data_IF_449018226875
#
_entry.id   IF_449018226875
#
_cell.length_a   1.000
_cell.length_b   1.000
_cell.length_c   1.000
_cell.angle_alpha   90.00
_cell.angle_beta   90.00
_cell.angle_gamma   90.00
#
_symmetry.space_group_name_H-M   'P 1'
#
loop_
_entity.id
_entity.type
_entity.pdbx_description
1 polymer ?
#
# COMPACT_ATOMS: atom_id res chain seq x y z
N UNK A 1 -12.85 33.70 12.85
CA UNK A 1 -13.51 32.05 11.72
C UNK A 1 -12.40 31.08 11.86
N UNK A 2 -12.12 30.27 13.07
CA UNK A 2 -11.30 28.95 12.63
C UNK A 2 -11.63 27.91 11.89
N UNK A 3 -11.27 27.89 10.20
CA UNK A 3 -11.60 27.19 9.57
C UNK A 3 -11.12 25.73 10.16
N UNK A 4 -11.92 24.87 9.94
CA UNK A 4 -11.70 23.29 10.44
C UNK A 4 -10.63 22.83 9.50
N UNK A 5 -9.39 22.83 9.85
CA UNK A 5 -8.10 21.97 9.04
C UNK A 5 -8.83 20.42 8.64
N UNK A 6 -9.34 20.38 7.22
CA UNK A 6 -9.61 19.38 7.19
C UNK A 6 -8.44 18.33 6.43
N UNK A 7 -9.00 17.19 7.02
CA UNK A 7 -7.37 16.18 7.02
C UNK A 7 -7.93 15.20 6.42
N UNK A 8 -7.32 14.26 5.78
CA UNK A 8 -7.65 12.61 5.44
C UNK A 8 -6.83 12.31 6.03
N UNK A 9 -7.04 10.55 6.60
CA UNK A 9 -6.87 9.69 7.27
C UNK A 9 -6.92 8.37 7.03
N UNK A 10 -5.94 7.20 6.74
CA UNK A 10 -6.54 6.04 7.49
C UNK A 10 -6.14 5.41 8.76
N UNK A 11 -7.37 4.93 8.86
CA UNK A 11 -6.60 4.18 10.50
C UNK A 11 -7.03 2.68 10.13
N UNK A 12 -6.59 1.71 11.66
CA UNK A 12 -6.47 0.21 11.53
C UNK A 12 -6.32 -0.25 10.57
N UNK A 13 -5.27 0.33 9.64
CA UNK A 13 -4.57 -0.76 8.53
C UNK A 13 -3.68 -1.74 9.85
N UNK A 14 -2.74 -2.78 8.74
CA UNK A 14 -2.02 -3.29 9.71
C UNK A 14 -0.59 -3.90 8.51
N UNK A 15 0.52 -3.91 9.19
CA UNK A 15 2.18 -4.65 8.18
C UNK A 15 2.39 -5.65 8.87
N UNK A 16 2.78 -6.82 8.32
CA UNK A 16 4.22 -7.67 8.86
C UNK A 16 5.36 -7.19 7.77
N UNK A 17 6.50 -7.87 8.59
CA UNK A 17 7.15 -7.90 7.55
C UNK A 17 7.44 -7.77 6.12
N UNK A 18 8.08 -6.87 5.70
CA UNK A 18 8.22 -7.01 4.11
C UNK A 18 6.32 -6.52 3.36
N UNK A 19 5.58 -6.16 4.14
CA UNK A 19 4.37 -5.38 3.36
C UNK A 19 4.27 -4.24 3.34
N UNK A 20 3.28 -3.82 2.13
CA UNK A 20 3.50 -2.53 1.53
C UNK A 20 2.40 -2.30 1.42
N UNK A 21 1.99 -0.50 1.98
CA UNK A 21 0.18 0.40 1.91
C UNK A 21 1.00 1.38 0.88
N UNK A 22 0.19 1.57 -0.06
CA UNK A 22 0.21 2.25 -0.48
C UNK A 22 -1.25 3.47 -0.87
N UNK A 23 -1.40 4.74 -0.34
CA UNK A 23 -2.53 5.33 -1.07
C UNK A 23 -1.76 6.68 -2.31
N UNK A 24 -3.13 6.95 -3.09
CA UNK A 24 -2.57 8.16 -4.27
C UNK A 24 -3.23 9.29 -3.74
N UNK A 25 -3.51 10.17 -3.94
CA UNK A 25 -3.96 11.33 -3.83
C UNK A 25 -4.05 12.46 -4.51
N UNK A 26 -4.44 13.58 -5.01
CA UNK A 26 -4.68 14.73 -5.98
C UNK A 26 -4.25 15.50 -5.26
N UNK A 27 -3.33 16.77 -5.32
CA UNK A 27 -3.27 17.71 -4.56
C UNK A 27 -3.25 19.19 -6.09
N UNK A 28 -4.96 20.48 -5.65
CA UNK A 28 -4.68 20.90 -6.73
C UNK A 28 -3.71 22.13 -6.72
N UNK A 29 -3.92 23.01 -7.84
CA UNK A 29 -2.76 24.45 -7.54
C UNK A 29 -2.54 25.08 -6.35
N UNK A 30 -1.49 25.83 -6.20
CA UNK A 30 -1.88 26.07 -5.05
C UNK A 30 -1.78 25.74 -3.65
N UNK A 31 -2.18 24.59 -3.60
CA UNK A 31 -1.80 23.88 -2.40
C UNK A 31 -0.91 24.38 -1.04
N UNK A 32 -1.65 24.59 0.09
CA UNK A 32 -0.97 24.47 1.30
C UNK A 32 -0.11 23.67 1.48
N UNK A 33 0.98 23.88 2.17
CA UNK A 33 2.19 23.04 2.65
C UNK A 33 1.57 21.56 3.16
N UNK A 34 2.14 20.61 2.40
CA UNK A 34 1.64 19.14 2.76
C UNK A 34 2.41 18.67 3.77
N UNK A 35 1.63 18.01 4.85
CA UNK A 35 2.03 17.15 5.95
C UNK A 35 1.82 15.37 5.62
N UNK A 36 2.09 14.94 5.80
CA UNK A 36 1.99 13.48 5.95
C UNK A 36 2.40 12.91 7.38
N UNK A 37 1.89 12.45 8.47
CA UNK A 37 2.37 12.16 9.46
C UNK A 37 1.89 10.45 9.80
N UNK A 38 2.48 9.88 10.08
CA UNK A 38 2.23 8.04 10.25
C UNK A 38 3.09 7.87 12.35
N UNK A 39 1.81 7.09 12.70
CA UNK A 39 1.94 6.99 13.84
C UNK A 39 1.77 5.59 14.21
N UNK A 40 1.91 4.89 15.53
CA UNK A 40 1.58 3.36 15.43
C UNK A 40 1.79 3.11 17.20
N UNK A 41 1.64 2.26 17.69
CA UNK A 41 1.73 2.10 19.01
C UNK A 41 2.70 0.76 19.02
N UNK A 42 4.15 1.14 18.76
CA UNK A 42 4.78 0.04 19.51
C UNK A 42 4.94 -0.96 20.24
N UNK A 43 5.00 -2.37 20.10
CA UNK A 43 5.33 -3.29 21.50
C UNK A 43 5.94 -2.69 22.78
N UNK A 44 5.69 -3.16 23.81
CA UNK A 44 7.14 -2.74 24.72
C UNK A 44 8.11 -3.43 24.31
N UNK A 45 9.18 -2.56 24.10
CA UNK A 45 10.64 -2.80 24.22
C UNK A 45 11.35 -3.00 25.42
N UNK A 46 12.63 -4.22 25.46
CA UNK A 46 13.19 -4.72 26.63
C UNK A 46 14.66 -3.54 27.06
N UNK A 47 14.10 -2.87 28.72
CA UNK A 47 14.57 -1.66 28.89
C UNK A 47 16.02 -1.56 28.71
N UNK A 48 16.66 -1.23 28.09
CA UNK A 48 18.41 -1.06 28.01
C UNK A 48 18.74 -2.11 26.83
N UNK A 49 17.81 -2.15 25.86
CA UNK A 49 17.92 -2.93 24.43
C UNK A 49 18.27 -1.46 23.35
N UNK A 50 19.16 -1.37 22.23
CA UNK A 50 18.89 -0.66 21.13
C UNK A 50 19.27 -1.56 19.48
N UNK A 51 17.92 -1.48 18.81
CA UNK A 51 17.04 0.04 18.66
C UNK A 51 15.83 0.26 19.71
N UNK A 52 14.99 1.06 20.12
CA UNK A 52 14.18 1.06 21.23
C UNK A 52 13.08 0.84 20.43
N UNK A 53 12.81 0.74 19.16
CA UNK A 53 11.41 0.22 18.40
C UNK A 53 11.44 -1.30 17.90
N UNK A 54 10.27 -1.89 18.82
CA UNK A 54 10.16 -3.43 18.22
C UNK A 54 9.66 -3.89 17.03
N UNK A 55 8.81 -2.80 16.83
CA UNK A 55 8.31 -2.87 15.09
C UNK A 55 8.72 -1.66 14.85
N UNK A 56 9.21 -1.79 13.30
CA UNK A 56 10.04 -0.09 12.61
C UNK A 56 8.83 -0.73 11.31
N UNK A 57 8.19 0.67 10.91
CA UNK A 57 7.68 1.42 9.82
C UNK A 57 7.83 2.23 9.25
N UNK A 58 8.38 2.32 8.01
CA UNK A 58 8.64 3.80 7.43
C UNK A 58 7.74 4.16 6.74
N UNK A 59 8.14 5.37 6.21
CA UNK A 59 7.30 6.41 5.62
C UNK A 59 7.62 6.53 4.02
N UNK A 60 7.22 6.63 2.77
CA UNK A 60 7.52 6.97 1.56
C UNK A 60 6.62 8.09 0.94
N UNK A 61 6.72 8.91 0.13
CA UNK A 61 6.04 10.17 -0.37
C UNK A 61 6.84 10.12 -1.81
N UNK A 62 5.92 10.12 -2.98
CA UNK A 62 6.29 10.19 -3.90
C UNK A 62 5.52 10.86 -4.60
N UNK A 63 6.08 12.38 -5.19
CA UNK A 63 5.61 13.37 -5.85
C UNK A 63 5.28 12.90 -7.24
N UNK A 64 4.50 14.37 -7.63
CA UNK A 64 3.71 14.24 -9.74
C UNK A 64 4.97 14.37 -10.44
N UNK A 65 6.63 13.77 -10.18
CA UNK A 65 7.56 13.87 -11.18
C UNK A 65 8.11 12.69 -11.00
N UNK A 66 7.33 11.74 -10.05
CA UNK A 66 8.19 10.34 -9.74
C UNK A 66 9.47 10.70 -8.72
N UNK A 67 9.48 11.53 -7.66
CA UNK A 67 10.87 11.90 -6.99
C UNK A 67 10.06 11.39 -6.04
N UNK A 68 11.02 10.38 -5.31
CA UNK A 68 10.57 9.63 -4.22
C UNK A 68 11.53 10.08 -2.67
N UNK A 69 10.28 10.75 -1.47
CA UNK A 69 10.91 11.10 -0.39
C UNK A 69 10.99 9.86 0.82
N UNK A 70 12.07 9.41 1.36
CA UNK A 70 12.04 8.72 2.14
C UNK A 70 12.07 9.19 3.42
N UNK A 71 11.15 8.90 4.58
CA UNK A 71 11.84 8.78 6.13
C UNK A 71 12.31 7.07 6.54
N UNK A 72 13.21 6.93 6.97
CA UNK A 72 13.40 5.56 7.69
C UNK A 72 13.84 6.51 9.35
N UNK A 73 13.31 5.89 9.96
CA UNK A 73 13.75 6.09 11.45
C UNK A 73 13.55 5.18 12.51
N UNK A 74 14.25 4.33 12.83
CA UNK A 74 14.35 2.98 13.38
C UNK A 74 14.13 3.68 15.34
N UNK A 75 14.05 4.65 15.38
CA UNK A 75 14.02 5.35 16.47
C UNK A 75 12.73 5.68 17.56
N UNK A 76 11.71 6.10 16.18
CA UNK A 76 10.71 6.90 17.04
C UNK A 76 9.36 6.41 16.22
N UNK A 77 8.10 5.70 16.55
CA UNK A 77 7.11 5.23 16.47
C UNK A 77 6.12 6.27 15.55
N UNK A 78 6.57 7.64 15.81
CA UNK A 78 5.90 8.68 14.62
C UNK A 78 6.30 9.02 13.99
N UNK A 79 6.36 8.82 12.35
CA UNK A 79 6.83 9.43 11.53
C UNK A 79 5.93 10.88 10.82
N UNK A 80 6.67 12.10 10.12
CA UNK A 80 6.22 13.48 10.03
C UNK A 80 7.53 13.43 8.61
N UNK A 81 6.75 13.60 7.44
CA UNK A 81 6.99 14.62 6.21
C UNK A 81 6.54 15.83 6.28
N UNK A 82 6.88 16.97 5.72
CA UNK A 82 6.48 17.94 5.32
C UNK A 82 7.16 18.29 4.06
N UNK A 83 6.35 18.80 3.41
CA UNK A 83 7.01 19.35 1.75
C UNK A 83 6.14 20.51 1.70
N UNK A 84 6.90 22.15 1.20
CA UNK A 84 6.81 23.46 1.66
C UNK A 84 6.36 23.50 -0.25
N UNK A 85 5.29 24.27 -0.64
CA UNK A 85 4.81 24.34 -1.66
C UNK A 85 5.51 23.28 -2.67
N UNK A 86 3.80 22.12 -2.12
CA UNK A 86 3.63 20.76 -3.05
C UNK A 86 3.24 21.52 -4.43
N UNK A 87 3.80 20.33 -5.78
CA UNK A 87 3.51 20.19 -6.57
C UNK A 87 2.13 19.83 -6.74
N UNK A 88 1.42 20.75 -8.08
CA UNK A 88 -0.36 20.47 -8.10
C UNK A 88 -0.12 18.88 -8.66
N UNK A 89 -0.76 17.68 -8.48
CA UNK A 89 -1.03 16.63 -9.20
C UNK A 89 -1.09 15.28 -8.60
N UNK A 90 -1.02 14.28 -8.45
CA UNK A 90 -1.09 13.05 -8.02
C UNK A 90 0.33 12.67 -7.34
N UNK A 91 -0.26 12.29 -6.09
CA UNK A 91 0.88 12.07 -5.32
C UNK A 91 0.58 10.69 -4.72
N UNK A 92 1.75 9.83 -3.74
CA UNK A 92 1.94 8.40 -3.37
C UNK A 92 2.57 8.27 -2.53
N UNK A 93 1.89 7.86 -0.72
CA UNK A 93 2.16 7.38 0.27
C UNK A 93 2.27 6.29 0.32
N UNK A 94 3.55 5.72 0.66
CA UNK A 94 3.62 4.68 1.43
C UNK A 94 4.09 4.10 2.52
N UNK A 95 3.50 2.94 3.32
CA UNK A 95 3.73 2.71 4.77
C UNK A 95 4.53 1.50 4.35
N UNK A 96 5.69 1.34 5.02
CA UNK A 96 6.46 -0.41 4.67
C UNK A 96 6.58 -0.79 6.34
N UNK A 97 6.70 -2.42 5.99
CA UNK A 97 6.95 -2.95 7.45
C UNK A 97 8.18 -3.45 6.98
N UNK A 98 9.14 -2.00 7.18
CA UNK A 98 10.68 -2.57 7.39
C UNK A 98 11.02 -3.80 8.59
N UNK A 99 10.55 -4.09 9.48
CA UNK A 99 11.26 -4.94 10.28
C UNK A 99 9.47 -4.95 11.85
N UNK A 100 8.84 -6.09 11.34
CA UNK A 100 7.68 -6.27 12.12
C UNK A 100 7.84 -7.86 13.23
N UNK A 101 8.89 -8.03 14.30
CA UNK A 101 8.86 -9.23 14.71
C UNK A 101 7.74 -9.64 15.33
N UNK A 102 7.21 -8.64 15.62
CA UNK A 102 5.82 -8.94 16.62
C UNK A 102 4.62 -8.23 16.06
N UNK A 103 4.32 -8.81 15.15
CA UNK A 103 2.81 -8.19 14.53
C UNK A 103 1.77 -9.19 14.09
N UNK A 104 1.09 -8.14 13.31
CA UNK A 104 0.98 -7.31 12.57
C UNK A 104 1.13 -6.12 13.19
N UNK A 105 1.34 -5.08 12.99
CA UNK A 105 1.81 -3.80 13.41
C UNK A 105 0.75 -2.80 12.62
N UNK A 106 -0.64 -2.80 13.98
CA UNK A 106 -1.42 -1.15 13.11
C UNK A 106 -0.97 -0.25 13.25
N UNK A 107 -1.35 0.84 12.20
CA UNK A 107 -0.98 1.99 11.94
C UNK A 107 -2.45 2.63 11.88
N UNK A 108 -1.73 4.44 12.20
CA UNK A 108 -2.52 5.52 11.23
C UNK A 108 -1.95 5.96 10.42
N UNK A 109 -2.76 6.66 9.55
CA UNK A 109 -1.66 7.47 8.38
C UNK A 109 -2.70 8.90 8.27
N UNK A 110 -2.30 10.33 8.60
CA UNK A 110 -3.07 11.74 8.60
C UNK A 110 -2.09 12.03 7.30
N UNK A 111 -2.47 12.91 6.64
CA UNK A 111 -2.78 14.15 5.57
C UNK A 111 -3.16 15.22 6.00
N UNK A 112 -2.87 16.42 5.89
CA UNK A 112 -3.15 17.52 6.33
C UNK A 112 -4.38 17.95 5.26
N UNK A 113 -4.46 17.35 4.23
CA UNK A 113 -5.43 17.84 2.93
C UNK A 113 -6.96 16.90 3.07
N UNK A 114 -7.74 17.72 3.13
CA UNK A 114 -9.00 16.94 2.23
C UNK A 114 -9.05 16.32 1.23
N UNK A 115 -8.68 15.38 0.93
CA UNK A 115 -8.33 14.89 -0.46
C UNK A 115 -8.88 13.28 -0.33
N UNK A 116 -9.42 12.67 -1.10
CA UNK A 116 -9.51 11.29 -1.46
C UNK A 116 -8.29 10.81 -1.42
N UNK A 117 -8.13 9.51 -0.19
CA UNK A 117 -6.82 8.43 -0.34
C UNK A 117 -7.57 7.19 -0.80
N UNK A 118 -6.85 6.84 -2.40
CA UNK A 118 -7.35 5.81 -3.11
C UNK A 118 -6.34 4.64 -2.55
N UNK A 119 -6.35 3.32 -2.12
CA UNK A 119 -5.74 2.64 -1.96
C UNK A 119 -5.23 2.18 -3.30
N UNK A 120 -3.72 1.90 -3.31
CA UNK A 120 -2.61 1.46 -4.24
C UNK A 120 -2.73 -0.22 -3.96
N UNK A 121 -3.69 -0.19 -4.64
CA UNK A 121 -3.41 -2.05 -4.69
C UNK A 121 -2.25 -2.45 -5.19
N UNK A 122 -1.68 -3.39 -4.37
CA UNK A 122 -0.23 -3.91 -5.33
C UNK A 122 -1.29 -4.87 -6.53
N UNK A 123 -0.68 -4.96 -7.34
CA UNK A 123 -1.13 -4.98 -8.93
C UNK A 123 0.02 -5.21 -9.81
N UNK A 124 0.75 -6.24 -9.68
CA UNK A 124 2.31 -6.44 -10.35
C UNK A 124 2.22 -6.61 -11.65
N UNK A 125 1.09 -7.12 -12.17
CA UNK A 125 1.07 -7.21 -13.58
C UNK A 125 -0.02 -6.45 -14.37
N UNK A 126 -0.93 -5.64 -13.82
CA UNK A 126 -1.91 -4.80 -14.03
C UNK A 126 -2.81 -5.09 -14.63
N UNK A 127 -3.32 -6.15 -14.45
CA UNK A 127 -4.65 -6.61 -15.41
C UNK A 127 -6.15 -6.42 -14.04
N UNK A 128 -5.90 -5.67 -13.42
CA UNK A 128 -7.11 -4.84 -12.12
C UNK A 128 -7.63 -6.05 -10.95
N UNK A 129 -6.83 -7.02 -10.89
CA UNK A 129 -6.86 -8.16 -9.64
C UNK A 129 -5.64 -7.78 -8.68
N UNK A 130 -6.04 -7.34 -7.35
CA UNK A 130 -4.96 -7.25 -6.98
C UNK A 130 -4.03 -8.33 -6.61
N UNK A 131 -2.76 -8.07 -6.38
CA UNK A 131 -1.62 -9.34 -5.88
C UNK A 131 -2.07 -10.54 -4.64
N UNK A 132 -2.95 -9.99 -3.73
CA UNK A 132 -3.72 -10.73 -2.91
C UNK A 132 -4.73 -11.98 -3.47
N UNK A 133 -5.11 -11.09 -4.37
CA UNK A 133 -6.55 -12.07 -4.51
C UNK A 133 -6.60 -12.47 -6.26
N UNK A 134 -5.06 -12.56 -6.50
CA UNK A 134 -4.58 -12.86 -7.91
C UNK A 134 -4.01 -14.17 -7.31
N UNK A 135 -4.34 -15.32 -8.44
CA UNK A 135 -3.52 -16.72 -8.65
C UNK A 135 -2.61 -16.58 -9.19
N UNK A 136 -2.61 -15.63 -10.07
CA UNK A 136 -1.14 -15.48 -11.19
C UNK A 136 -0.36 -14.23 -11.15
N UNK A 137 -0.44 -13.53 -10.11
CA UNK A 137 0.37 -12.09 -9.89
C UNK A 137 0.86 -11.48 -10.47
N UNK A 138 2.44 -12.50 -11.63
CA UNK A 138 3.24 -11.89 -12.44
C UNK A 138 2.62 -12.04 -13.70
N UNK A 139 1.43 -12.10 -14.31
CA UNK A 139 0.95 -13.11 -15.35
C UNK A 139 -0.85 -12.30 -15.75
N UNK A 140 -0.57 -11.02 -16.08
CA UNK A 140 -2.35 -10.30 -16.64
C UNK A 140 -2.98 -11.72 -17.16
N UNK A 141 -4.59 -11.38 -16.61
CA UNK A 141 -5.42 -12.36 -17.03
C UNK A 141 -6.75 -11.74 -17.09
N UNK A 142 -7.73 -12.71 -17.19
CA UNK A 142 -9.17 -12.27 -17.24
C UNK A 142 -10.11 -13.02 -16.45
N UNK A 143 -9.60 -14.16 -16.40
CA UNK A 143 -10.34 -15.51 -15.57
C UNK A 143 -10.87 -15.34 -14.39
N UNK A 144 -11.83 -15.33 -13.61
CA UNK A 144 -12.85 -15.25 -12.91
C UNK A 144 -13.60 -15.82 -11.95
N UNK A 145 -13.78 -17.35 -12.24
CA UNK A 145 -14.22 -18.84 -12.13
C UNK A 145 -13.73 -19.59 -11.15
N UNK A 146 -12.19 -19.58 -11.32
CA UNK A 146 -11.55 -20.75 -10.61
C UNK A 146 -9.97 -20.10 -10.40
N UNK A 147 -9.53 -19.47 -10.62
CA UNK A 147 -8.29 -18.95 -10.42
C UNK A 147 -8.01 -17.44 -10.65
N UNK A 148 -8.65 -16.36 -10.31
CA UNK A 148 -8.78 -15.48 -10.13
C UNK A 148 -7.54 -14.32 -10.88
N UNK A 149 -7.54 -13.59 -12.14
CA UNK A 149 -6.16 -12.64 -12.59
C UNK A 149 -5.53 -13.55 -13.60
N UNK A 150 -5.66 -15.04 -13.81
CA UNK A 150 -4.92 -15.55 -14.59
C UNK A 150 -5.51 -15.68 -15.93
N UNK A 151 -4.47 -16.27 -16.81
CA UNK A 151 -4.83 -15.73 -18.60
C UNK A 151 -5.95 -16.56 -18.81
N UNK A 152 -6.96 -16.43 -19.89
CA UNK A 152 -8.22 -16.69 -20.42
C UNK A 152 -8.16 -16.24 -21.69
N UNK A 153 -7.38 -17.23 -22.19
CA UNK A 153 -7.72 -16.60 -23.77
C UNK A 153 -8.69 -16.76 -24.51
N UNK A 154 -9.52 -18.11 -23.97
CA UNK A 154 -11.37 -17.92 -24.90
C UNK A 154 -12.77 -16.75 -24.59
N UNK A 155 -11.91 -16.46 -23.10
CA UNK A 155 -13.13 -15.46 -22.48
C UNK A 155 -14.33 -16.03 -21.52
N UNK A 156 -14.21 -17.42 -21.45
CA UNK A 156 -15.13 -18.02 -20.40
C UNK A 156 -15.13 -17.55 -18.98
N UNK A 157 -14.33 -16.94 -18.88
CA UNK A 157 -13.80 -16.89 -17.33
C UNK A 157 -12.92 -18.18 -16.72
N UNK A 158 -12.47 -18.94 -17.09
CA UNK A 158 -11.90 -20.20 -16.41
C UNK A 158 -10.35 -20.15 -17.08
N UNK A 159 -9.29 -19.95 -16.19
CA UNK A 159 -7.79 -19.73 -16.27
C UNK A 159 -7.79 -20.92 -17.71
N UNK A 160 -6.87 -20.47 -18.25
CA UNK A 160 -5.86 -21.80 -19.00
C UNK A 160 -5.01 -22.43 -18.65
N UNK A 161 -5.10 -23.52 -18.83
CA UNK A 161 -3.56 -24.35 -18.48
C UNK A 161 -2.55 -24.43 -17.97
N UNK A 162 -1.48 -24.48 -17.15
CA UNK A 162 -0.47 -23.92 -17.06
C UNK A 162 0.19 -24.91 -16.51
N UNK A 163 1.70 -25.28 -15.92
CA UNK A 163 2.92 -26.50 -15.82
C UNK A 163 2.21 -26.82 -14.16
N UNK A 164 1.78 -25.82 -13.26
CA UNK A 164 0.71 -26.22 -11.80
C UNK A 164 -0.99 -26.25 -12.35
N UNK A 165 -1.04 -25.88 -13.03
CA UNK A 165 -2.59 -26.45 -13.47
C UNK A 165 -3.11 -26.59 -14.52
N UNK A 166 -3.35 -28.28 -14.35
CA UNK A 166 -3.29 -29.00 -15.60
C UNK A 166 -4.74 -29.33 -16.12
N UNK A 167 -5.57 -30.08 -17.06
CA UNK A 167 -6.79 -30.80 -17.67
C UNK A 167 -7.47 -31.42 -16.56
N UNK A 168 -6.45 -32.32 -15.48
CA UNK A 168 -7.47 -32.73 -14.61
C UNK A 168 -7.60 -31.80 -13.35
N UNK A 169 -7.46 -30.48 -13.22
CA UNK A 169 -7.98 -29.75 -12.57
C UNK A 169 -8.97 -28.49 -12.97
N UNK A 170 -9.38 -28.83 -14.39
CA UNK A 170 -10.29 -28.04 -14.94
C UNK A 170 -11.30 -28.97 -15.04
N UNK A 171 -12.63 -28.16 -15.45
CA UNK A 171 -13.88 -28.46 -15.48
C UNK A 171 -14.14 -28.96 -17.08
N UNK A 172 -14.92 -30.11 -17.42
CA UNK A 172 -14.46 -31.24 -18.80
C UNK A 172 -15.82 -29.88 -19.92
N UNK A 173 -15.60 -29.11 -19.16
CA UNK A 173 -16.56 -27.82 -19.81
C UNK A 173 -15.51 -27.32 -20.99
N UNK A 174 -14.63 -26.99 -20.99
CA UNK A 174 -13.66 -25.75 -21.54
C UNK A 174 -12.91 -26.74 -22.87
N UNK A 175 -13.18 -27.18 -24.05
CA UNK A 175 -13.18 -27.63 -25.06
C UNK A 175 -14.30 -27.14 -26.44
#
# INVERSE_FOLDING_TARGET
MYSAVQTSFVHNESLSTTDDRGWSFTLPSGAHDLQVALAYADPAATPGVTPYLVNDLDLSLTDPTGTVHNLNDNLNNLRMMNVTAPAAGTWEVHVVGTNVPTGPQFFSLAINHDVPLVNLTLDADLDGVEDSLDDCMNVAGTSTVDRSGCPDTDGDGYSDPDSGWNVGNLSLIHI
#
